data_IF_914254391285
#
_entry.id   IF_914254391285
#
_cell.length_a   1.000
_cell.length_b   1.000
_cell.length_c   1.000
_cell.angle_alpha   90.00
_cell.angle_beta   90.00
_cell.angle_gamma   90.00
#
_symmetry.space_group_name_H-M   'P 1'
#
loop_
_entity.id
_entity.type
_entity.pdbx_description
1 polymer ?
#
# COMPACT_ATOMS: atom_id res chain seq x y z
N UNK A 1 -47.78 59.80 26.61
CA UNK A 1 -46.78 59.79 25.29
C UNK A 1 -45.81 58.60 25.89
N UNK A 2 -46.29 57.60 25.17
CA UNK A 2 -45.35 56.60 26.00
C UNK A 2 -44.30 55.97 24.70
N UNK A 3 -43.17 56.05 24.62
CA UNK A 3 -42.37 55.94 23.27
C UNK A 3 -41.54 54.66 23.61
N UNK A 4 -42.02 53.72 23.12
CA UNK A 4 -42.14 52.36 23.09
C UNK A 4 -40.72 52.04 22.12
N UNK A 5 -39.52 51.58 22.92
CA UNK A 5 -38.16 51.13 22.20
C UNK A 5 -38.21 50.20 21.73
N UNK A 6 -38.09 49.21 20.46
CA UNK A 6 -38.32 48.38 19.98
C UNK A 6 -36.42 47.97 19.80
N UNK A 7 -36.48 47.10 20.82
CA UNK A 7 -34.57 46.74 20.49
C UNK A 7 -34.91 45.27 19.52
N UNK A 8 -34.40 45.70 18.02
CA UNK A 8 -34.06 44.23 16.75
C UNK A 8 -32.65 43.66 17.13
N UNK A 9 -33.07 42.66 17.28
CA UNK A 9 -32.28 41.30 17.98
C UNK A 9 -31.34 41.08 16.69
N UNK A 10 -30.17 41.63 16.45
CA UNK A 10 -29.59 40.81 14.96
C UNK A 10 -28.72 39.58 15.40
N UNK A 11 -29.28 38.49 15.21
CA UNK A 11 -28.76 37.15 15.03
C UNK A 11 -27.92 37.01 14.33
N UNK A 12 -26.46 37.19 14.00
CA UNK A 12 -25.41 36.68 13.09
C UNK A 12 -25.15 35.23 13.37
N UNK A 13 -25.87 34.17 12.53
CA UNK A 13 -25.51 32.73 12.17
C UNK A 13 -24.47 33.10 11.40
N UNK A 14 -23.51 32.36 11.83
CA UNK A 14 -22.02 32.09 11.73
C UNK A 14 -22.31 30.38 11.26
N UNK A 15 -22.22 30.70 9.84
CA UNK A 15 -22.62 29.73 8.89
C UNK A 15 -20.48 28.97 8.76
N UNK A 16 -20.66 28.28 9.52
CA UNK A 16 -19.19 27.52 9.69
C UNK A 16 -19.01 26.67 8.61
N UNK A 17 -18.36 27.34 7.38
CA UNK A 17 -17.93 26.35 5.60
C UNK A 17 -16.79 25.01 6.69
N UNK A 18 -16.78 24.44 6.62
CA UNK A 18 -16.13 23.05 6.94
C UNK A 18 -15.25 22.47 5.62
N UNK A 19 -14.22 23.53 5.32
CA UNK A 19 -13.68 23.42 3.90
C UNK A 19 -13.30 21.73 4.37
N UNK A 20 -13.83 21.02 3.52
CA UNK A 20 -13.22 19.56 3.27
C UNK A 20 -12.15 19.15 2.79
N UNK A 21 -11.26 19.12 3.24
CA UNK A 21 -9.47 19.25 2.92
C UNK A 21 -9.60 18.46 1.81
N UNK A 22 -9.54 18.26 0.64
CA UNK A 22 -9.00 17.98 -0.27
C UNK A 22 -7.63 17.29 -0.58
N UNK A 23 -7.76 16.18 -0.34
CA UNK A 23 -6.94 15.30 -0.67
C UNK A 23 -6.26 15.49 -1.62
N UNK A 24 -4.70 16.49 -1.51
CA UNK A 24 -4.13 16.78 -2.66
C UNK A 24 -3.44 15.49 -3.75
N UNK A 25 -3.74 15.66 -4.89
CA UNK A 25 -3.66 14.34 -5.75
C UNK A 25 -2.25 14.18 -5.94
N UNK A 26 -2.05 12.99 -5.23
CA UNK A 26 -0.53 12.35 -5.34
C UNK A 26 0.43 12.37 -4.35
N UNK A 27 0.03 12.62 -3.15
CA UNK A 27 0.52 12.12 -2.01
C UNK A 27 0.95 10.36 -2.57
N UNK A 28 2.46 10.05 -2.18
CA UNK A 28 2.52 8.57 -2.25
C UNK A 28 2.39 7.90 -1.61
N UNK A 29 1.65 7.09 -1.23
CA UNK A 29 1.08 5.91 0.04
C UNK A 29 2.62 4.85 -0.57
N UNK A 30 3.41 4.66 0.90
CA UNK A 30 4.28 3.83 0.76
C UNK A 30 4.10 2.17 1.70
N UNK A 31 4.08 1.18 1.34
CA UNK A 31 4.09 0.06 2.12
C UNK A 31 5.44 -0.43 2.62
N UNK A 32 5.51 -1.41 3.89
CA UNK A 32 6.43 -1.60 4.42
C UNK A 32 6.09 -3.54 3.94
N UNK A 33 6.81 -4.07 3.74
CA UNK A 33 7.25 -5.38 4.24
C UNK A 33 7.58 -5.42 4.82
N UNK A 34 7.49 -6.40 6.21
CA UNK A 34 8.52 -6.77 7.35
C UNK A 34 9.76 -7.28 6.55
N UNK A 35 10.88 -7.13 6.98
CA UNK A 35 12.15 -8.03 6.72
C UNK A 35 12.36 -9.07 6.94
N UNK A 36 11.66 -9.56 8.04
CA UNK A 36 11.73 -10.88 8.73
C UNK A 36 10.31 -11.73 9.26
N UNK A 37 10.16 -12.91 8.92
CA UNK A 37 8.92 -13.52 8.81
C UNK A 37 8.90 -14.60 9.98
N UNK A 38 8.87 -14.44 11.44
CA UNK A 38 8.96 -14.96 12.95
C UNK A 38 7.82 -16.01 12.43
N UNK A 39 8.85 -17.94 12.61
CA UNK A 39 8.30 -19.29 12.43
C UNK A 39 7.05 -19.28 13.22
N UNK A 40 6.23 -18.29 13.77
CA UNK A 40 4.72 -18.88 14.56
C UNK A 40 3.77 -18.65 13.92
N UNK A 41 2.67 -19.78 13.97
CA UNK A 41 2.02 -19.54 12.90
C UNK A 41 1.12 -18.50 13.42
N UNK A 42 0.62 -17.36 14.29
CA UNK A 42 0.16 -16.51 14.75
C UNK A 42 0.77 -15.21 14.04
N UNK A 43 0.16 -14.31 13.24
CA UNK A 43 0.30 -12.65 13.00
C UNK A 43 0.81 -11.79 14.32
N UNK A 44 1.02 -12.19 15.22
CA UNK A 44 1.69 -11.47 16.60
C UNK A 44 2.97 -10.26 15.79
N UNK A 45 2.41 -9.17 15.18
CA UNK A 45 2.89 -8.41 14.72
C UNK A 45 3.14 -7.91 13.71
N UNK A 46 2.19 -8.21 13.16
CA UNK A 46 1.57 -7.90 11.61
C UNK A 46 0.94 -6.46 11.42
N UNK A 47 1.14 -5.50 10.59
CA UNK A 47 0.35 -3.79 10.82
C UNK A 47 -0.94 -4.49 10.09
N UNK A 48 -2.09 -3.90 10.38
CA UNK A 48 -3.45 -4.20 9.89
C UNK A 48 -3.78 -4.49 8.59
N UNK A 49 -4.73 -5.33 8.57
CA UNK A 49 -4.71 -5.72 6.89
C UNK A 49 -3.88 -6.57 6.34
N UNK A 50 -2.56 -6.89 7.06
CA UNK A 50 -1.90 -8.00 6.51
C UNK A 50 -2.43 -9.53 6.91
N UNK A 51 -2.26 -10.39 6.02
CA UNK A 51 -2.10 -11.75 6.00
C UNK A 51 -1.19 -12.58 5.91
N UNK A 52 -1.19 -13.70 6.31
CA UNK A 52 0.11 -14.95 5.77
C UNK A 52 -0.90 -16.21 5.25
N UNK A 53 -0.33 -16.24 4.14
CA UNK A 53 -0.38 -17.25 3.28
C UNK A 53 0.42 -18.19 3.44
N UNK A 54 0.75 -19.70 3.84
CA UNK A 54 1.72 -20.60 3.80
C UNK A 54 1.99 -20.78 5.12
N UNK A 55 3.14 -22.10 4.83
CA UNK A 55 3.83 -22.96 5.99
C UNK A 55 4.26 -21.80 6.96
N UNK A 56 4.47 -22.16 8.59
CA UNK A 56 5.39 -21.21 9.21
C UNK A 56 6.76 -21.69 8.70
N UNK A 57 7.47 -20.68 9.11
CA UNK A 57 9.14 -20.93 9.12
C UNK A 57 9.55 -18.81 9.03
N UNK A 58 11.03 -19.30 9.70
CA UNK A 58 11.72 -17.96 9.63
C UNK A 58 12.70 -17.88 8.36
N UNK A 59 12.22 -16.74 7.99
CA UNK A 59 12.81 -16.40 6.29
C UNK A 59 12.58 -14.79 6.19
N UNK A 60 13.86 -14.73 5.48
CA UNK A 60 14.25 -13.35 5.15
C UNK A 60 12.82 -12.75 3.90
N UNK A 61 12.71 -11.51 3.75
CA UNK A 61 12.07 -10.66 2.50
C UNK A 61 12.74 -11.04 1.78
N UNK A 62 12.39 -11.69 0.29
CA UNK A 62 13.10 -11.82 -1.47
C UNK A 62 12.37 -10.78 -1.83
N UNK A 63 11.02 -10.29 -2.15
CA UNK A 63 10.60 -9.39 -2.68
C UNK A 63 9.20 -8.70 -2.22
N UNK A 64 8.45 -7.75 -3.00
CA UNK A 64 7.38 -7.72 -2.96
C UNK A 64 6.44 -7.88 -4.54
N UNK A 65 5.30 -8.10 -4.50
CA UNK A 65 4.92 -8.41 -5.50
C UNK A 65 3.52 -8.45 -5.68
N UNK A 66 2.61 -8.10 -6.57
CA UNK A 66 1.02 -7.69 -7.21
C UNK A 66 0.76 -9.22 -7.44
N UNK A 67 -0.65 -9.42 -7.14
CA UNK A 67 -1.65 -10.24 -7.46
C UNK A 67 -2.84 -9.89 -7.94
N UNK A 68 -3.58 -10.28 -8.67
CA UNK A 68 -5.01 -9.95 -9.56
C UNK A 68 -5.42 -10.76 -8.56
N UNK A 69 -6.21 -10.43 -7.16
CA UNK A 69 -6.97 -11.06 -6.36
C UNK A 69 -6.42 -11.71 -4.66
N UNK A 70 -7.02 -12.45 -4.17
CA UNK A 70 -5.74 -12.84 -2.88
C UNK A 70 -4.67 -14.17 -3.53
N UNK A 71 -3.56 -13.71 -2.77
CA UNK A 71 -2.40 -14.73 -3.01
C UNK A 71 -2.08 -15.95 -2.91
N UNK A 72 -3.25 -16.88 -2.28
CA UNK A 72 -4.02 -18.04 -1.96
C UNK A 72 -3.65 -19.15 -3.08
N UNK A 73 -4.04 -18.65 -4.13
CA UNK A 73 -4.31 -19.82 -5.29
C UNK A 73 -3.68 -18.71 -6.67
N UNK A 74 -3.12 -17.51 -6.81
CA UNK A 74 -3.27 -16.68 -7.80
C UNK A 74 -1.68 -16.56 -8.40
N UNK A 75 -1.12 -16.37 -9.58
CA UNK A 75 -0.05 -16.10 -9.71
C UNK A 75 0.31 -14.50 -9.77
N UNK A 76 1.28 -14.56 -9.72
CA UNK A 76 2.09 -12.87 -9.46
C UNK A 76 1.80 -12.13 -10.41
N UNK A 77 1.28 -11.18 -10.38
CA UNK A 77 0.84 -10.02 -11.95
C UNK A 77 2.35 -9.20 -12.49
N UNK A 78 2.38 -9.66 -13.13
CA UNK A 78 3.58 -9.22 -13.99
C UNK A 78 3.91 -7.58 -14.07
N UNK A 79 4.93 -6.96 -14.10
CA UNK A 79 5.28 -5.74 -13.68
C UNK A 79 5.04 -5.24 -15.49
N UNK A 80 4.45 -4.12 -15.82
CA UNK A 80 4.33 -3.19 -17.39
C UNK A 80 5.48 -2.69 -18.05
N UNK A 81 6.30 -2.51 -16.55
CA UNK A 81 7.69 -2.02 -16.97
C UNK A 81 9.01 -2.30 -15.55
N UNK A 82 10.04 -2.56 -16.28
CA UNK A 82 11.02 -2.99 -15.55
C UNK A 82 12.20 -2.62 -15.96
N UNK A 83 12.99 -1.85 -15.24
CA UNK A 83 14.44 -1.09 -15.53
C UNK A 83 15.54 -1.20 -14.64
N UNK A 84 16.57 -1.76 -15.02
CA UNK A 84 17.62 -1.89 -13.82
C UNK A 84 19.05 -1.16 -14.48
N UNK A 85 19.66 -0.75 -13.48
CA UNK A 85 20.77 0.00 -13.43
C UNK A 85 21.53 -0.44 -12.18
N UNK A 86 22.22 -1.07 -12.42
CA UNK A 86 23.22 -1.92 -11.71
C UNK A 86 22.57 -3.09 -10.93
N UNK A 87 22.71 -2.52 -10.11
CA UNK A 87 22.36 -3.91 -8.98
C UNK A 87 20.76 -3.08 -8.57
N UNK A 88 20.25 -2.11 -9.01
CA UNK A 88 18.83 -1.79 -8.70
C UNK A 88 17.95 -2.49 -9.40
N UNK A 89 17.04 -2.76 -9.85
CA UNK A 89 15.65 -2.68 -10.36
C UNK A 89 14.58 -1.94 -10.07
N UNK A 90 13.78 -1.25 -10.74
CA UNK A 90 12.65 -0.59 -10.72
C UNK A 90 11.45 -1.08 -11.47
N UNK A 91 10.50 -1.70 -10.77
CA UNK A 91 9.20 -2.09 -11.75
C UNK A 91 8.42 -1.37 -11.23
N UNK A 92 7.33 -1.34 -12.25
CA UNK A 92 6.22 -0.47 -12.15
C UNK A 92 5.30 -1.00 -12.54
N UNK A 93 3.82 -0.82 -11.95
CA UNK A 93 2.37 -1.85 -12.89
C UNK A 93 1.39 -0.30 -12.48
N UNK A 94 0.84 -0.33 -13.85
CA UNK A 94 -0.33 0.56 -13.52
C UNK A 94 -1.44 0.23 -13.32
N UNK A 95 -2.92 0.84 -12.91
CA UNK A 95 -3.93 0.34 -12.41
C UNK A 95 -4.44 0.97 -13.57
N UNK A 96 -5.27 0.42 -14.30
CA UNK A 96 -6.24 0.97 -15.17
C UNK A 96 -7.54 1.97 -14.27
N UNK A 97 -8.19 2.91 -14.66
CA UNK A 97 -8.82 3.83 -14.25
C UNK A 97 -8.45 4.23 -12.53
N UNK A 98 -7.87 3.86 -12.31
CA UNK A 98 -7.92 3.51 -10.33
C UNK A 98 -8.11 2.64 -10.19
N UNK A 99 -8.36 1.51 -10.55
CA UNK A 99 -8.57 0.14 -10.29
C UNK A 99 -7.43 -0.75 -10.00
N UNK A 100 -7.16 -0.30 -8.59
CA UNK A 100 -6.49 -1.15 -7.60
C UNK A 100 -7.42 -2.18 -6.75
N UNK A 101 -8.80 -1.87 -6.83
CA UNK A 101 -9.58 -2.85 -6.23
C UNK A 101 -9.67 -3.97 -6.75
N UNK A 102 -9.16 -4.95 -5.66
CA UNK A 102 -9.11 -6.63 -6.17
C UNK A 102 -7.66 -6.53 -6.42
N UNK A 103 -6.49 -5.99 -6.22
CA UNK A 103 -5.32 -6.13 -6.80
C UNK A 103 -5.05 -5.91 -5.11
N UNK A 104 -3.82 -7.18 -4.59
CA UNK A 104 -3.09 -7.46 -3.81
C UNK A 104 -1.41 -6.99 -3.50
N UNK A 105 -1.24 -6.44 -2.83
CA UNK A 105 0.54 -6.64 -2.16
C UNK A 105 1.05 -7.56 -1.22
N UNK A 106 1.88 -8.42 -1.70
CA UNK A 106 2.48 -9.65 -1.60
C UNK A 106 3.53 -9.09 -1.13
N UNK A 107 4.07 -9.83 0.45
CA UNK A 107 5.42 -9.62 0.79
C UNK A 107 6.13 -11.18 0.51
N UNK A 108 6.90 -11.65 -0.55
CA UNK A 108 7.00 -13.36 -0.35
C UNK A 108 8.39 -13.21 0.03
N UNK A 109 8.66 -14.24 0.65
CA UNK A 109 9.95 -14.59 1.78
C UNK A 109 10.54 -15.67 1.22
N UNK A 110 11.69 -15.31 1.07
CA UNK A 110 12.86 -16.54 0.65
C UNK A 110 12.61 -18.16 1.76
N UNK A 111 12.61 -19.16 0.56
CA UNK A 111 12.58 -20.49 1.28
C UNK A 111 11.53 -20.65 2.36
N UNK A 112 10.53 -20.11 2.16
CA UNK A 112 8.93 -20.22 2.47
C UNK A 112 8.53 -19.80 1.36
N UNK A 113 6.98 -20.96 1.16
CA UNK A 113 5.94 -20.92 0.84
C UNK A 113 4.80 -19.86 1.18
N UNK A 114 5.67 -18.80 2.05
CA UNK A 114 4.76 -17.62 2.60
C UNK A 114 4.57 -16.64 2.02
N UNK A 115 3.17 -15.89 1.60
CA UNK A 115 3.51 -15.02 1.45
C UNK A 115 2.61 -13.53 2.45
N UNK A 116 2.90 -12.83 2.92
CA UNK A 116 2.15 -11.96 3.34
C UNK A 116 1.67 -10.90 2.79
N UNK A 117 0.50 -10.70 3.02
CA UNK A 117 -0.22 -9.93 1.85
C UNK A 117 -1.01 -9.31 2.74
N UNK A 118 -1.69 -7.83 1.44
CA UNK A 118 -3.03 -7.40 1.79
C UNK A 118 -3.28 -6.60 0.41
N UNK A 119 -4.59 -6.34 0.52
CA UNK A 119 -5.74 -5.83 -0.03
C UNK A 119 -5.35 -4.40 -0.61
N UNK A 120 -4.67 -3.77 -1.49
CA UNK A 120 -4.42 -2.70 -1.83
C UNK A 120 -5.56 -1.65 -1.51
N UNK A 121 -5.67 -0.10 -1.43
CA UNK A 121 -6.49 0.85 -1.07
C UNK A 121 -7.28 0.62 -3.00
N UNK A 122 -8.23 1.11 -3.14
CA UNK A 122 -9.06 1.94 -4.08
C UNK A 122 -8.27 3.15 -4.28
N UNK A 123 -8.67 3.34 -6.10
CA UNK A 123 -8.20 4.83 -6.26
C UNK A 123 -6.63 4.47 -6.54
N UNK A 124 -6.12 3.70 -6.37
CA UNK A 124 -4.10 3.93 -6.54
C UNK A 124 -4.24 3.45 -8.64
N UNK A 125 -3.54 4.41 -9.28
CA UNK A 125 -3.16 4.26 -10.45
C UNK A 125 -1.93 3.35 -10.73
N UNK A 126 -1.10 3.62 -10.14
CA UNK A 126 0.80 2.81 -10.05
C UNK A 126 1.44 2.97 -8.73
N UNK A 127 1.91 1.71 -9.05
CA UNK A 127 2.64 1.07 -7.82
C UNK A 127 4.16 1.17 -8.31
N UNK A 128 5.14 1.40 -7.61
CA UNK A 128 6.44 1.01 -7.84
C UNK A 128 6.97 0.27 -7.10
N UNK A 129 7.97 -0.72 -7.44
CA UNK A 129 9.10 -1.60 -6.38
C UNK A 129 10.71 -0.77 -6.69
N UNK A 130 11.34 -1.00 -5.90
CA UNK A 130 12.67 -0.87 -6.03
C UNK A 130 13.43 -2.02 -5.07
N UNK A 131 14.12 -2.69 -5.99
CA UNK A 131 14.82 -3.82 -5.31
C UNK A 131 16.34 -3.92 -5.49
N UNK A 132 17.09 -4.48 -4.37
CA UNK A 132 18.40 -4.39 -4.67
C UNK A 132 18.29 -6.36 -5.24
N UNK A 133 19.29 -6.34 -6.06
CA UNK A 133 19.84 -7.50 -6.68
C UNK A 133 21.32 -7.87 -6.24
N UNK A 134 21.33 -9.43 -6.52
CA UNK A 134 22.77 -9.71 -6.50
C UNK A 134 23.69 -9.87 -8.24
N UNK A 135 24.78 -10.51 -7.67
CA UNK A 135 25.58 -9.64 -9.38
C UNK A 135 25.03 -10.69 -10.42
N UNK A 136 24.45 -11.54 -9.62
CA UNK A 136 23.46 -12.69 -10.70
C UNK A 136 21.90 -12.44 -11.14
N UNK A 137 21.52 -11.22 -10.40
CA UNK A 137 20.34 -10.93 -11.17
C UNK A 137 19.49 -10.99 -10.07
N UNK A 138 19.75 -11.96 -8.99
CA UNK A 138 18.45 -12.28 -8.11
C UNK A 138 18.20 -11.31 -7.22
N UNK A 139 17.29 -11.39 -6.73
CA UNK A 139 16.13 -10.15 -5.57
C UNK A 139 17.41 -10.67 -4.38
N UNK A 140 17.01 -9.51 -3.35
CA UNK A 140 18.50 -9.68 -1.88
C UNK A 140 17.45 -8.70 -0.94
N UNK A 141 17.08 -7.50 -1.97
CA UNK A 141 16.52 -6.96 -0.25
C UNK A 141 15.17 -6.47 -1.36
N UNK A 142 13.67 -6.09 -0.74
CA UNK A 142 13.29 -4.68 -1.13
C UNK A 142 13.09 -3.27 -0.47
N UNK A 143 13.99 -2.43 -1.17
CA UNK A 143 13.95 -1.13 -0.84
C UNK A 143 13.17 0.03 -0.40
N UNK A 144 12.09 -0.10 -1.36
CA UNK A 144 10.83 0.34 -1.71
C UNK A 144 9.73 0.09 -2.14
N UNK A 145 8.41 0.22 -1.78
CA UNK A 145 6.92 0.26 -2.38
C UNK A 145 6.45 1.32 -2.09
N UNK A 146 5.91 1.71 -3.13
CA UNK A 146 5.06 3.26 -3.45
C UNK A 146 4.41 3.09 -4.67
N UNK A 147 2.98 3.29 -4.08
CA UNK A 147 2.04 3.47 -4.73
C UNK A 147 1.16 5.11 -5.09
N UNK A 148 0.39 5.57 -5.83
CA UNK A 148 -0.28 6.73 -6.23
C UNK A 148 -1.43 7.08 -7.07
#
# INVERSE_FOLDING_TARGET
MDTRLVALSLLLALAGTRAAARDAPGAATRFHCPGRLAQQPVADGLPPGWIVHGPPGESSLQRAAFYDGDPAGLGTRPPDTTRRNGLVETSTWWFADGASAGVWLGCVYRDAAAVVARPLPDGLRQCTTVLRLTALGDPVETLSVECR
#
